data_IF_733567034622
#
_entry.id   IF_733567034622
#
_cell.length_a   1.000
_cell.length_b   1.000
_cell.length_c   1.000
_cell.angle_alpha   90.00
_cell.angle_beta   90.00
_cell.angle_gamma   90.00
#
_symmetry.space_group_name_H-M   'P 1'
#
loop_
_entity.id
_entity.type
_entity.pdbx_description
1 polymer ?
#
# COMPACT_ATOMS: atom_id res chain seq x y z
N UNK A 1 24.40 11.59 -3.04
CA UNK A 1 22.78 10.78 -3.72
C UNK A 1 23.18 9.51 -4.10
N UNK A 2 24.29 9.26 -4.71
CA UNK A 2 24.72 7.70 -4.88
C UNK A 2 24.39 6.93 -3.57
N UNK A 3 25.13 7.09 -2.72
CA UNK A 3 25.22 6.19 -1.82
C UNK A 3 23.66 6.35 -1.18
N UNK A 4 22.98 7.21 -1.48
CA UNK A 4 21.54 6.94 -0.52
C UNK A 4 20.93 6.75 -1.56
N UNK A 5 21.16 6.52 -3.00
CA UNK A 5 20.24 5.50 -4.42
C UNK A 5 20.71 3.90 -3.45
N UNK A 6 22.14 3.93 -3.67
CA UNK A 6 22.16 2.53 -2.80
C UNK A 6 21.44 1.89 -1.37
N UNK A 7 21.39 2.91 -0.75
CA UNK A 7 20.51 2.46 0.85
C UNK A 7 19.32 2.57 0.17
N UNK A 8 18.57 3.00 -0.18
CA UNK A 8 17.34 3.03 -0.44
C UNK A 8 17.04 1.52 -1.24
N UNK A 9 18.15 1.15 -2.48
CA UNK A 9 18.17 -0.41 -3.07
C UNK A 9 18.37 -1.06 -1.95
N UNK A 10 18.95 -1.04 -0.98
CA UNK A 10 19.21 -2.14 0.10
C UNK A 10 18.46 -2.06 0.80
N UNK A 11 17.46 -0.99 1.09
CA UNK A 11 16.10 -0.75 2.44
C UNK A 11 15.15 -2.12 1.78
N UNK A 12 15.08 -1.55 -0.06
CA UNK A 12 14.04 -2.37 -0.49
C UNK A 12 13.96 -3.59 -0.87
N UNK A 13 15.41 -4.43 -1.15
CA UNK A 13 15.68 -5.41 -0.68
C UNK A 13 15.50 -6.23 1.10
N UNK A 14 16.02 -5.49 1.60
CA UNK A 14 15.68 -5.84 3.11
C UNK A 14 14.40 -5.88 3.60
N UNK A 15 13.19 -5.96 2.59
CA UNK A 15 11.91 -5.89 3.11
C UNK A 15 11.54 -7.40 3.27
N UNK A 16 12.70 -8.40 2.24
CA UNK A 16 12.21 -9.29 2.48
C UNK A 16 12.60 -10.14 4.01
N UNK A 17 14.18 -10.15 4.14
CA UNK A 17 14.27 -10.83 5.67
C UNK A 17 13.53 -9.53 6.61
N UNK A 18 13.51 -8.66 6.59
CA UNK A 18 12.26 -8.26 7.90
C UNK A 18 10.82 -8.70 7.66
N UNK A 19 10.18 -8.56 6.63
CA UNK A 19 9.67 -9.51 6.58
C UNK A 19 8.92 -11.04 7.66
N UNK A 20 10.39 -11.70 8.16
CA UNK A 20 10.60 -12.97 8.32
C UNK A 20 10.67 -13.04 9.92
N UNK A 21 11.00 -11.20 10.53
CA UNK A 21 11.65 -11.25 11.98
C UNK A 21 10.59 -11.08 12.85
N UNK A 22 10.65 -10.60 13.84
CA UNK A 22 9.49 -10.06 14.93
C UNK A 22 9.06 -8.92 14.91
N UNK A 23 7.87 -8.60 14.39
CA UNK A 23 6.82 -7.60 14.10
C UNK A 23 7.28 -6.32 14.88
N UNK A 24 7.46 -5.64 16.14
CA UNK A 24 8.27 -4.85 16.85
C UNK A 24 9.36 -4.61 16.45
N UNK A 25 10.50 -5.48 16.76
CA UNK A 25 11.53 -5.07 16.04
C UNK A 25 11.90 -5.04 14.89
N UNK A 26 11.23 -5.21 13.84
CA UNK A 26 11.11 -4.56 12.34
C UNK A 26 10.58 -3.51 12.26
N UNK A 27 9.22 -2.98 12.95
CA UNK A 27 9.09 -1.95 12.74
C UNK A 27 9.97 -0.55 13.71
N UNK A 28 10.65 -0.95 14.63
CA UNK A 28 11.94 -0.07 14.91
C UNK A 28 12.69 -0.11 14.06
N UNK A 29 13.27 -1.16 13.88
CA UNK A 29 14.60 -0.80 12.91
C UNK A 29 14.16 -0.02 11.04
N UNK A 30 13.49 -0.92 10.85
CA UNK A 30 13.02 0.08 9.45
C UNK A 30 12.26 1.14 9.80
N UNK A 31 11.75 1.79 10.73
CA UNK A 31 11.68 3.50 10.94
C UNK A 31 13.08 4.10 11.16
N UNK A 32 13.58 3.10 11.99
CA UNK A 32 15.06 4.14 12.26
C UNK A 32 15.98 3.99 10.69
N UNK A 33 15.93 2.85 9.85
CA UNK A 33 16.43 2.83 8.41
C UNK A 33 16.14 4.06 8.14
N UNK A 34 14.42 3.92 7.70
CA UNK A 34 13.65 5.17 7.03
C UNK A 34 14.07 6.29 7.79
N UNK A 35 14.27 6.66 8.62
CA UNK A 35 14.29 8.27 9.50
C UNK A 35 15.95 8.55 8.66
N UNK A 36 17.02 7.66 8.86
CA UNK A 36 18.11 7.77 8.50
C UNK A 36 18.36 8.26 6.69
N UNK A 37 17.66 6.83 5.91
CA UNK A 37 17.63 7.53 4.75
C UNK A 37 16.44 9.24 4.58
N UNK A 38 16.01 9.37 4.75
CA UNK A 38 15.42 10.57 4.62
C UNK A 38 16.34 11.75 5.47
N UNK A 39 16.79 11.80 6.19
CA UNK A 39 17.65 12.86 6.85
C UNK A 39 18.83 13.14 5.70
N UNK A 40 19.81 11.57 5.75
CA UNK A 40 20.63 11.64 4.35
C UNK A 40 20.36 12.12 2.44
N UNK A 41 19.22 12.12 2.51
CA UNK A 41 18.22 12.45 1.03
C UNK A 41 18.57 14.18 1.27
N UNK A 42 17.73 14.70 2.28
CA UNK A 42 17.34 16.44 2.25
C UNK A 42 18.74 17.17 2.28
N UNK A 43 19.86 16.35 3.11
CA UNK A 43 21.00 17.15 3.41
C UNK A 43 21.83 16.45 2.06
N UNK A 44 21.86 15.80 1.05
CA UNK A 44 22.40 15.56 0.03
C UNK A 44 22.02 16.38 -1.28
N UNK A 45 20.49 16.86 -0.77
CA UNK A 45 19.60 17.34 -1.97
C UNK A 45 20.63 19.08 -2.34
N UNK A 46 20.70 19.27 -3.63
CA UNK A 46 20.68 20.94 -3.67
C UNK A 46 19.57 21.84 -3.39
N UNK A 47 19.88 23.08 -3.74
CA UNK A 47 18.44 24.02 -3.37
C UNK A 47 17.35 23.40 -4.42
N UNK A 48 18.29 23.78 -5.76
CA UNK A 48 16.84 23.77 -6.63
C UNK A 48 16.45 22.64 -6.73
N UNK A 49 16.96 20.97 -6.38
CA UNK A 49 16.11 19.76 -6.07
C UNK A 49 15.35 19.53 -4.98
N UNK A 50 15.46 20.81 -4.14
CA UNK A 50 14.38 20.79 -2.60
C UNK A 50 13.19 21.51 -3.07
N UNK A 51 13.65 22.70 -3.91
CA UNK A 51 12.05 23.64 -4.19
C UNK A 51 11.30 22.69 -5.34
N UNK A 52 12.19 22.21 -6.08
CA UNK A 52 11.06 21.37 -6.97
C UNK A 52 10.60 20.17 -5.95
N UNK A 53 11.16 19.40 -5.23
CA UNK A 53 10.62 18.39 -4.32
C UNK A 53 9.88 18.61 -3.07
N UNK A 54 9.71 20.61 -2.94
CA UNK A 54 8.98 20.81 -1.86
C UNK A 54 7.57 21.06 -3.15
N UNK A 55 7.76 21.19 -4.57
CA UNK A 55 6.28 21.69 -5.26
C UNK A 55 5.33 20.55 -5.82
N UNK A 56 6.35 19.40 -6.30
CA UNK A 56 5.57 18.13 -6.42
C UNK A 56 5.39 17.57 -5.10
N UNK A 57 6.14 17.25 -3.67
CA UNK A 57 5.74 15.89 -3.10
C UNK A 57 4.73 17.01 -1.81
N UNK A 58 4.66 18.55 -1.56
CA UNK A 58 4.17 19.12 -0.51
C UNK A 58 2.74 18.80 -0.49
N UNK A 59 2.19 18.79 -1.42
CA UNK A 59 0.63 18.60 -1.51
C UNK A 59 0.01 17.03 -0.65
N UNK A 60 0.82 16.25 -1.87
CA UNK A 60 0.86 14.78 -1.01
C UNK A 60 0.88 14.36 0.24
N UNK A 61 2.30 15.31 0.57
CA UNK A 61 2.67 14.92 2.19
C UNK A 61 1.65 15.53 2.70
N UNK A 62 0.64 16.66 2.63
CA UNK A 62 0.22 17.48 3.56
C UNK A 62 -1.14 16.54 3.89
N UNK A 63 -1.92 16.04 2.52
CA UNK A 63 -2.98 14.96 2.75
C UNK A 63 -2.25 13.58 3.71
N UNK A 64 -1.06 13.33 2.92
CA UNK A 64 -0.63 12.00 3.84
C UNK A 64 -0.15 12.13 5.65
N UNK A 65 -0.30 13.90 6.18
CA UNK A 65 0.26 13.75 7.16
C UNK A 65 -1.76 13.53 8.23
N UNK A 66 -2.52 13.49 7.25
CA UNK A 66 -3.94 13.53 7.95
C UNK A 66 -4.11 12.55 8.92
N UNK A 67 -3.91 10.73 8.69
CA UNK A 67 -3.65 9.90 9.08
C UNK A 67 -3.19 9.85 10.51
N UNK A 68 -1.68 10.69 10.50
CA UNK A 68 -0.85 10.53 11.36
C UNK A 68 -1.55 11.54 12.53
N UNK A 69 -2.09 12.83 12.09
CA UNK A 69 -2.45 13.51 13.10
C UNK A 69 -3.63 12.77 14.01
N UNK A 70 -4.51 12.46 12.92
CA UNK A 70 -5.57 12.04 13.43
C UNK A 70 -5.26 10.27 14.73
N UNK A 71 -4.35 9.91 14.60
CA UNK A 71 -3.88 8.75 15.05
C UNK A 71 -3.28 9.55 16.41
N UNK A 72 -2.67 10.44 16.02
CA UNK A 72 -2.09 11.52 17.56
C UNK A 72 -3.29 11.78 18.23
N UNK A 73 -4.57 12.26 17.67
CA UNK A 73 -5.40 12.85 18.25
C UNK A 73 -6.44 11.80 19.14
N UNK A 74 -6.03 10.27 18.45
CA UNK A 74 -6.94 9.37 18.87
C UNK A 74 -5.89 8.98 20.03
N UNK A 75 -5.00 9.21 20.45
CA UNK A 75 -3.83 9.29 21.74
C UNK A 75 -3.90 9.79 22.52
N UNK A 76 -4.36 10.99 22.48
CA UNK A 76 -4.62 12.15 23.66
C UNK A 76 -5.45 11.67 24.42
N UNK A 77 -5.59 12.15 25.78
CA UNK A 77 -6.49 11.82 27.14
C UNK A 77 -7.61 12.65 27.13
N UNK A 78 -8.42 12.60 26.05
CA UNK A 78 -10.19 13.41 25.81
C UNK A 78 -10.84 12.76 26.35
N UNK A 79 -10.97 12.93 27.56
CA UNK A 79 -12.00 12.14 28.48
C UNK A 79 -13.49 12.17 28.23
N UNK A 80 -14.07 13.50 26.98
CA UNK A 80 -15.02 13.58 26.52
C UNK A 80 -15.35 12.75 25.33
N UNK A 81 -14.50 12.31 24.14
CA UNK A 81 -13.87 11.39 23.37
C UNK A 81 -13.42 9.47 23.70
N UNK A 82 -13.35 9.65 24.95
CA UNK A 82 -12.44 8.54 25.41
C UNK A 82 -13.51 7.06 24.88
N UNK A 83 -12.85 6.48 24.81
CA UNK A 83 -13.51 5.01 24.77
C UNK A 83 -14.48 4.56 26.20
N UNK A 84 -15.65 3.87 25.88
CA UNK A 84 -16.43 3.65 27.30
C UNK A 84 -15.03 2.12 28.24
N UNK A 85 -14.84 1.77 27.23
CA UNK A 85 -13.73 0.57 27.92
C UNK A 85 -12.69 1.28 29.12
N UNK A 86 -12.32 2.53 29.09
CA UNK A 86 -11.58 3.25 30.02
C UNK A 86 -12.68 3.63 31.49
N UNK A 87 -13.84 3.95 31.08
CA UNK A 87 -14.78 3.91 32.27
C UNK A 87 -14.69 2.80 32.94
N UNK A 88 -15.34 1.43 32.31
CA UNK A 88 -15.05 0.06 32.74
C UNK A 88 -14.01 -0.23 33.36
N UNK A 89 -13.12 0.14 33.02
CA UNK A 89 -11.64 -0.10 33.60
C UNK A 89 -11.45 0.91 34.64
N UNK A 90 -11.50 1.98 34.72
CA UNK A 90 -11.71 3.05 35.97
C UNK A 90 -12.36 2.30 36.91
N UNK A 91 -13.88 2.06 36.93
CA UNK A 91 -14.45 1.48 37.42
C UNK A 91 -13.70 0.11 38.06
N UNK A 92 -13.53 -0.91 38.06
CA UNK A 92 -12.81 -2.31 38.43
C UNK A 92 -11.79 -1.82 39.33
N UNK A 93 -10.83 -1.02 38.62
CA UNK A 93 -9.97 -0.49 39.38
C UNK A 93 -10.01 0.80 40.53
N UNK A 94 -11.56 1.05 40.38
CA UNK A 94 -11.45 1.53 41.37
C UNK A 94 -10.64 3.22 41.70
N UNK A 95 -10.37 3.81 40.30
CA UNK A 95 -9.68 4.71 40.40
C UNK A 95 -10.12 5.53 38.95
N UNK A 96 -10.30 6.52 38.73
CA UNK A 96 -10.76 7.54 37.94
C UNK A 96 -9.11 7.47 36.96
N UNK A 97 -9.73 6.52 35.65
CA UNK A 97 -8.75 6.77 34.52
C UNK A 97 -9.06 8.05 33.11
N UNK A 98 -7.72 8.96 32.87
CA UNK A 98 -7.89 9.51 31.92
C UNK A 98 -8.13 8.97 30.98
N UNK A 99 -8.92 8.78 30.16
CA UNK A 99 -9.84 7.72 29.23
C UNK A 99 -9.08 8.71 27.19
N UNK A 100 -9.11 7.74 26.57
CA UNK A 100 -8.39 8.03 25.33
C UNK A 100 -9.35 7.44 23.90
N UNK A 101 -9.26 8.29 22.74
CA UNK A 101 -10.02 7.29 22.10
C UNK A 101 -9.35 5.57 21.69
N UNK A 102 -8.28 5.65 21.59
CA UNK A 102 -7.79 4.51 21.58
C UNK A 102 -7.86 3.55 22.42
N UNK A 103 -8.20 2.39 22.25
CA UNK A 103 -7.86 1.24 23.69
C UNK A 103 -6.76 0.63 24.39
N UNK A 104 -5.45 1.22 23.11
CA UNK A 104 -4.37 0.45 22.91
C UNK A 104 -3.64 1.79 22.69
N UNK A 105 -2.87 2.67 23.60
CA UNK A 105 -1.67 3.52 22.79
C UNK A 105 -0.75 2.69 22.42
N UNK A 106 0.07 1.68 23.38
CA UNK A 106 1.16 1.14 22.73
C UNK A 106 0.78 0.54 21.32
N UNK A 107 -0.26 0.11 20.87
CA UNK A 107 -0.47 -0.64 19.50
C UNK A 107 -0.38 0.87 18.16
N UNK A 108 -1.06 2.15 19.28
CA UNK A 108 -1.32 3.13 18.35
C UNK A 108 0.11 4.03 17.62
N UNK A 109 0.79 3.96 18.97
CA UNK A 109 2.34 4.04 18.43
C UNK A 109 2.64 3.71 17.14
N UNK A 110 2.61 2.37 17.39
CA UNK A 110 3.23 1.07 16.56
C UNK A 110 2.89 1.79 14.73
N UNK A 111 1.72 1.80 15.17
CA UNK A 111 1.04 2.37 13.84
C UNK A 111 1.03 3.75 13.36
N UNK A 112 1.62 4.66 13.99
CA UNK A 112 2.43 5.84 13.61
C UNK A 112 3.68 6.01 13.86
N UNK A 113 4.34 4.80 14.51
CA UNK A 113 5.83 4.35 13.16
C UNK A 113 5.70 3.85 12.28
N UNK A 114 4.90 3.15 11.95
CA UNK A 114 4.50 2.55 10.60
C UNK A 114 4.18 3.49 9.63
N UNK A 115 3.44 4.32 9.86
CA UNK A 115 2.81 5.19 8.81
C UNK A 115 3.86 6.40 8.74
N UNK A 116 4.52 6.42 9.57
CA UNK A 116 5.88 7.72 9.52
C UNK A 116 6.97 7.12 8.79
N UNK A 117 7.47 5.95 9.22
CA UNK A 117 8.51 5.37 8.26
C UNK A 117 7.94 5.30 6.82
N UNK A 118 6.64 5.03 6.23
CA UNK A 118 6.02 5.27 4.81
C UNK A 118 6.48 6.11 4.50
N UNK A 119 5.83 7.91 4.89
CA UNK A 119 6.37 8.88 4.66
C UNK A 119 7.66 8.97 4.30
N UNK A 120 8.62 8.22 5.27
CA UNK A 120 9.84 8.67 5.10
C UNK A 120 10.27 8.08 3.82
N UNK A 121 10.01 7.18 3.61
CA UNK A 121 10.54 6.45 2.34
C UNK A 121 10.09 6.92 1.15
N UNK A 122 8.86 7.23 1.25
CA UNK A 122 7.96 8.14 0.10
C UNK A 122 9.16 9.38 -0.68
N UNK A 123 9.50 9.48 0.85
CA UNK A 123 9.74 11.07 0.36
C UNK A 123 11.64 11.19 0.36
N UNK A 124 12.18 10.06 0.42
CA UNK A 124 13.35 9.50 0.01
C UNK A 124 13.31 8.98 -1.09
N UNK A 125 12.63 8.16 -1.42
CA UNK A 125 12.25 7.74 -2.79
C UNK A 125 12.21 8.91 -3.87
N UNK A 126 11.13 10.01 -3.53
CA UNK A 126 11.26 11.05 -4.71
C UNK A 126 12.42 11.70 -4.41
N UNK A 127 12.76 12.06 -3.46
CA UNK A 127 14.33 12.72 -3.55
C UNK A 127 15.13 12.13 -4.83
N UNK A 128 15.34 10.59 -4.41
CA UNK A 128 16.19 10.20 -5.40
C UNK A 128 15.96 9.95 -6.82
N UNK A 129 14.83 9.51 -6.95
CA UNK A 129 13.87 9.70 -8.18
C UNK A 129 13.71 10.66 -9.25
N UNK A 130 14.23 12.00 -8.22
CA UNK A 130 14.32 13.30 -9.54
C UNK A 130 15.41 13.23 -10.72
N UNK A 131 16.35 12.16 -10.26
CA UNK A 131 17.32 11.70 -11.44
C UNK A 131 16.64 10.25 -12.38
N UNK A 132 16.43 10.27 -13.76
CA UNK A 132 15.66 8.93 -14.12
C UNK A 132 16.61 8.12 -13.82
N UNK A 133 17.92 8.06 -13.99
CA UNK A 133 18.59 6.73 -14.17
C UNK A 133 18.61 6.16 -12.23
N UNK A 134 18.47 7.39 -10.98
CA UNK A 134 18.23 6.50 -10.14
C UNK A 134 17.16 6.19 -10.09
N UNK A 135 16.12 6.84 -10.70
CA UNK A 135 14.69 5.92 -10.61
C UNK A 135 14.76 4.54 -10.98
N UNK A 136 15.12 4.14 -12.35
CA UNK A 136 15.53 2.88 -12.88
C UNK A 136 15.76 2.07 -11.96
N UNK A 137 17.04 2.55 -11.21
CA UNK A 137 17.59 1.15 -10.02
C UNK A 137 16.96 1.39 -9.09
N UNK A 138 16.16 1.91 -8.86
CA UNK A 138 15.04 1.73 -7.34
C UNK A 138 13.93 0.96 -8.29
N UNK A 139 13.27 1.17 -9.25
CA UNK A 139 12.68 0.58 -9.97
C UNK A 139 12.94 -1.05 -10.46
N UNK A 140 14.08 -1.24 -10.63
CA UNK A 140 14.75 -2.02 -10.45
C UNK A 140 14.64 -3.26 -9.55
N UNK A 141 15.59 -2.32 -8.45
CA UNK A 141 15.34 -3.20 -7.69
C UNK A 141 13.86 -3.62 -6.90
N UNK A 142 12.83 -2.82 -6.51
CA UNK A 142 11.48 -3.19 -6.39
C UNK A 142 11.48 -4.04 -7.50
N UNK A 143 11.64 -4.41 -8.76
CA UNK A 143 11.13 -5.65 -9.83
C UNK A 143 11.74 -7.14 -9.62
N UNK A 144 13.03 -7.06 -8.89
CA UNK A 144 13.74 -8.39 -8.14
C UNK A 144 13.32 -8.81 -6.82
N UNK A 145 13.07 -7.37 -5.70
CA UNK A 145 12.48 -8.03 -4.94
C UNK A 145 10.56 -8.10 -4.63
N UNK A 146 10.17 -7.89 -5.47
CA UNK A 146 8.89 -8.26 -5.67
C UNK A 146 8.65 -9.80 -6.54
N UNK A 147 9.76 -10.17 -7.56
CA UNK A 147 10.05 -11.11 -7.90
C UNK A 147 10.76 -12.71 -6.76
N UNK A 148 11.58 -11.94 -5.84
CA UNK A 148 11.92 -12.71 -4.83
C UNK A 148 10.61 -13.36 -4.01
N UNK A 149 9.71 -12.02 -3.14
CA UNK A 149 8.78 -12.21 -2.83
C UNK A 149 7.63 -13.26 -2.86
N UNK A 150 7.44 -12.59 -4.68
CA UNK A 150 6.72 -13.69 -5.50
C UNK A 150 6.93 -15.79 -5.11
N UNK A 151 8.23 -15.71 -5.23
CA UNK A 151 8.97 -16.92 -4.90
C UNK A 151 8.23 -17.71 -3.94
N UNK A 152 8.90 -16.62 -2.24
CA UNK A 152 8.44 -17.25 -1.23
C UNK A 152 6.88 -17.26 -0.74
N UNK A 153 6.00 -16.66 -1.77
CA UNK A 153 4.55 -16.90 -1.33
C UNK A 153 4.14 -18.16 -1.71
N UNK A 154 5.14 -18.13 -3.00
CA UNK A 154 4.54 -19.49 -3.72
C UNK A 154 5.05 -20.77 -3.03
N UNK A 155 6.32 -20.74 -2.13
CA UNK A 155 6.47 -21.67 -1.36
C UNK A 155 6.06 -21.73 0.04
N UNK A 156 5.07 -20.46 0.16
CA UNK A 156 4.13 -20.74 1.54
C UNK A 156 2.50 -21.40 1.53
N UNK A 157 2.58 -21.88 0.04
CA UNK A 157 1.74 -22.69 -0.53
C UNK A 157 1.49 -23.93 0.19
N UNK A 158 0.03 -24.60 0.62
CA UNK A 158 -0.43 -25.56 1.10
C UNK A 158 0.18 -26.31 0.97
N UNK A 159 0.58 -26.94 -0.44
CA UNK A 159 1.25 -28.31 -0.50
C UNK A 159 2.66 -28.22 -0.48
N UNK A 160 3.11 -27.53 -0.55
CA UNK A 160 5.04 -26.48 -0.08
C UNK A 160 4.84 -26.38 1.27
N UNK A 161 3.96 -26.02 2.07
CA UNK A 161 3.97 -25.44 3.65
C UNK A 161 4.13 -26.40 4.38
N UNK A 162 3.55 -28.21 3.94
CA UNK A 162 3.50 -29.40 4.57
C UNK A 162 5.14 -29.69 4.45
N UNK A 163 5.62 -29.87 3.20
CA UNK A 163 7.00 -29.97 3.19
C UNK A 163 7.76 -28.81 3.77
N UNK A 164 8.19 -28.10 4.04
CA UNK A 164 8.92 -26.89 4.54
C UNK A 164 8.96 -26.53 5.77
N UNK A 165 7.81 -27.06 6.78
CA UNK A 165 7.33 -26.78 8.09
C UNK A 165 7.18 -25.38 8.58
N UNK A 166 5.80 -25.04 8.28
CA UNK A 166 5.35 -23.63 8.69
C UNK A 166 6.29 -22.37 8.92
N UNK A 167 6.31 -21.22 7.60
CA UNK A 167 6.26 -20.05 7.69
C UNK A 167 4.86 -19.74 8.19
N UNK A 168 5.03 -18.78 9.11
CA UNK A 168 3.61 -18.24 9.74
C UNK A 168 2.75 -17.45 8.62
N UNK A 169 1.34 -17.53 8.69
CA UNK A 169 0.79 -17.18 7.63
C UNK A 169 0.19 -15.57 7.87
N UNK A 170 1.04 -15.11 8.76
CA UNK A 170 1.01 -13.58 8.64
C UNK A 170 2.40 -13.11 7.73
N UNK A 171 3.11 -13.69 7.90
CA UNK A 171 4.69 -13.63 7.31
C UNK A 171 3.88 -13.69 5.55
N UNK A 172 3.62 -14.23 5.04
CA UNK A 172 2.73 -14.63 3.73
C UNK A 172 1.57 -13.59 3.35
N UNK A 173 1.19 -12.82 4.09
CA UNK A 173 0.23 -11.88 3.81
C UNK A 173 1.08 -10.47 3.71
N UNK A 174 2.00 -10.37 4.06
CA UNK A 174 2.95 -9.01 3.86
C UNK A 174 4.10 -9.52 2.64
N UNK A 175 3.83 -10.65 2.19
CA UNK A 175 4.75 -10.81 0.97
C UNK A 175 3.41 -11.12 -0.35
N UNK A 176 2.32 -10.79 0.19
CA UNK A 176 1.41 -10.56 -1.15
C UNK A 176 1.32 -9.29 -1.28
N UNK A 177 1.29 -7.85 -0.22
CA UNK A 177 1.28 -6.77 -0.56
C UNK A 177 2.49 -6.33 -1.70
N UNK A 178 3.46 -6.82 -1.38
CA UNK A 178 4.77 -6.66 -2.17
C UNK A 178 4.36 -7.07 -3.34
N UNK A 179 4.03 -8.63 -3.41
CA UNK A 179 3.66 -9.05 -5.10
C UNK A 179 2.85 -7.94 -5.55
N UNK A 180 1.75 -7.68 -5.18
CA UNK A 180 0.74 -7.14 -5.61
C UNK A 180 1.37 -5.40 -6.02
N UNK A 181 2.03 -5.26 -5.77
CA UNK A 181 2.79 -3.63 -5.97
C UNK A 181 4.03 -3.79 -7.07
N UNK A 182 4.06 -5.18 -7.22
CA UNK A 182 5.31 -6.11 -8.47
C UNK A 182 4.46 -5.69 -9.54
N UNK A 183 3.55 -5.94 -9.73
CA UNK A 183 2.67 -6.64 -11.11
C UNK A 183 2.54 -5.31 -11.71
N UNK A 184 1.78 -4.68 -11.21
CA UNK A 184 1.59 -3.09 -12.07
C UNK A 184 2.98 -2.51 -12.66
N UNK A 185 4.15 -2.50 -12.09
CA UNK A 185 5.07 -1.93 -11.60
C UNK A 185 6.07 -2.41 -12.71
N UNK A 186 6.02 -3.70 -12.96
CA UNK A 186 6.63 -4.01 -13.54
C UNK A 186 5.83 -4.27 -15.08
N UNK A 187 5.05 -4.59 -15.29
CA UNK A 187 4.12 -4.21 -16.56
C UNK A 187 4.10 -2.92 -16.86
N UNK A 188 4.00 -1.86 -16.66
CA UNK A 188 4.47 -0.06 -16.72
C UNK A 188 5.61 -0.44 -16.84
N UNK A 189 6.79 -0.97 -16.78
CA UNK A 189 7.97 -0.65 -17.25
C UNK A 189 8.45 -1.33 -18.34
N UNK A 190 7.51 -2.81 -18.44
CA UNK A 190 7.90 -3.69 -19.76
C UNK A 190 7.19 -2.79 -20.99
N UNK A 191 5.82 -1.82 -20.75
CA UNK A 191 5.15 -1.21 -21.53
C UNK A 191 6.01 0.06 -21.97
N UNK A 192 6.95 0.32 -21.69
CA UNK A 192 7.70 1.87 -21.53
C UNK A 192 8.91 1.61 -22.30
N UNK A 193 9.23 0.39 -22.66
CA UNK A 193 10.22 0.39 -23.53
C UNK A 193 12.00 0.44 -23.39
N UNK A 194 11.89 0.68 -22.26
CA UNK A 194 13.26 0.98 -21.44
C UNK A 194 13.70 2.52 -21.85
N UNK A 195 13.15 3.73 -21.09
CA UNK A 195 13.45 5.26 -21.38
C UNK A 195 15.48 5.52 -21.51
N UNK A 196 15.80 4.81 -20.84
CA UNK A 196 17.44 5.35 -20.74
C UNK A 196 17.96 4.12 -21.77
N UNK A 197 17.85 4.57 -22.92
CA UNK A 197 19.02 3.18 -23.95
C UNK A 197 20.58 4.01 -24.14
N UNK A 198 20.89 4.46 -22.97
CA UNK A 198 22.44 4.54 -23.16
C UNK A 198 23.24 3.50 -23.67
N UNK A 199 22.93 3.44 -24.57
CA UNK A 199 24.50 2.47 -25.16
C UNK A 199 23.72 0.69 -25.53
N UNK A 200 22.31 0.86 -25.03
CA UNK A 200 21.80 -0.84 -24.97
C UNK A 200 21.54 -1.01 -26.48
N UNK A 201 21.69 -2.39 -26.75
CA UNK A 201 21.25 -3.10 -28.20
C UNK A 201 20.00 -2.90 -27.92
N UNK A 202 19.12 -3.25 -29.38
CA UNK A 202 17.65 -3.69 -29.29
C UNK A 202 17.44 -4.47 -28.94
N UNK A 203 17.92 -5.76 -29.05
CA UNK A 203 18.22 -7.11 -28.22
C UNK A 203 17.88 -7.11 -26.70
N UNK A 204 19.17 -6.81 -25.68
CA UNK A 204 18.76 -6.53 -24.78
C UNK A 204 18.04 -5.91 -24.29
N UNK A 205 17.57 -4.83 -24.64
CA UNK A 205 15.89 -3.82 -24.77
C UNK A 205 14.69 -4.67 -24.64
N UNK A 206 14.83 -5.77 -25.97
CA UNK A 206 13.63 -7.18 -25.88
C UNK A 206 13.66 -7.33 -24.35
N UNK A 207 15.02 -8.51 -24.40
CA UNK A 207 15.57 -9.32 -23.46
C UNK A 207 14.89 -8.70 -22.03
N UNK A 208 15.46 -7.11 -21.57
CA UNK A 208 14.40 -6.39 -20.80
C UNK A 208 13.60 -6.57 -20.14
N UNK A 209 12.50 -5.99 -21.59
CA UNK A 209 10.55 -5.99 -21.75
C UNK A 209 10.90 -7.40 -21.65
N UNK A 210 10.94 -8.59 -21.83
CA UNK A 210 10.51 -9.92 -21.68
C UNK A 210 10.80 -10.23 -20.10
N UNK A 211 11.71 -10.08 -19.70
CA UNK A 211 12.42 -10.38 -17.85
C UNK A 211 11.15 -9.68 -17.09
N UNK A 212 10.56 -8.71 -17.42
CA UNK A 212 10.01 -7.61 -17.03
C UNK A 212 8.19 -8.02 -16.90
N UNK A 213 7.73 -8.45 -18.27
CA UNK A 213 7.05 -9.15 -18.23
C UNK A 213 6.55 -10.60 -17.66
N UNK A 214 7.55 -11.18 -17.70
CA UNK A 214 7.28 -12.88 -17.01
C UNK A 214 7.80 -12.16 -15.65
N UNK A 215 8.14 -11.37 -15.02
CA UNK A 215 8.44 -10.85 -13.84
C UNK A 215 7.14 -10.90 -12.80
N UNK A 216 6.48 -9.76 -14.08
CA UNK A 216 4.96 -9.76 -14.36
C UNK A 216 3.79 -10.54 -13.71
N UNK A 217 3.84 -11.38 -14.63
CA UNK A 217 2.74 -12.80 -15.15
C UNK A 217 3.19 -13.32 -13.73
N UNK A 218 4.38 -13.97 -13.73
CA UNK A 218 4.99 -14.51 -12.41
C UNK A 218 4.58 -13.96 -10.79
N UNK A 219 4.72 -13.38 -10.54
CA UNK A 219 4.05 -12.24 -9.66
C UNK A 219 2.44 -12.26 -9.39
N UNK A 220 1.52 -12.20 -10.63
CA UNK A 220 0.56 -12.00 -10.86
C UNK A 220 -0.37 -13.30 -10.62
N UNK A 221 0.36 -14.59 -10.80
CA UNK A 221 -0.04 -16.12 -10.97
C UNK A 221 0.23 -16.48 -9.33
N UNK A 222 1.37 -16.12 -8.41
CA UNK A 222 1.96 -16.22 -7.64
C UNK A 222 0.98 -15.31 -6.69
N UNK A 223 0.35 -14.10 -6.87
CA UNK A 223 -0.85 -13.77 -5.68
C UNK A 223 -2.42 -14.16 -6.28
N UNK A 224 -2.36 -14.23 -7.01
CA UNK A 224 -3.86 -14.85 -7.40
C UNK A 224 -3.35 -16.34 -6.94
N UNK A 225 -2.53 -17.76 -6.79
CA UNK A 225 -2.98 -18.69 -6.21
C UNK A 225 -2.95 -18.25 -4.59
N UNK A 226 -2.26 -17.82 -4.10
CA UNK A 226 -2.24 -17.23 -2.70
C UNK A 226 -3.64 -16.83 -2.50
N UNK A 227 -4.19 -15.62 -2.84
CA UNK A 227 -4.97 -14.56 -2.16
C UNK A 227 -6.70 -14.64 -3.09
N UNK A 228 -6.32 -15.95 -3.61
CA UNK A 228 -7.94 -16.18 -4.51
C UNK A 228 -8.62 -15.36 -5.29
N UNK A 229 -9.53 -15.31 -5.31
CA UNK A 229 -10.74 -14.19 -6.07
C UNK A 229 -10.04 -12.57 -5.72
N UNK A 230 -10.01 -12.40 -4.69
CA UNK A 230 -9.58 -11.29 -4.44
C UNK A 230 -8.76 -10.28 -4.54
N UNK A 231 -7.75 -11.24 -4.78
CA UNK A 231 -6.35 -10.77 -5.21
C UNK A 231 -6.29 -10.58 -6.91
N UNK A 232 -7.12 -11.83 -7.75
CA UNK A 232 -7.66 -11.31 -8.81
C UNK A 232 -8.07 -10.62 -9.81
N UNK A 233 -9.17 -9.67 -9.42
CA UNK A 233 -10.22 -8.59 -9.18
C UNK A 233 -8.78 -7.26 -9.22
N UNK A 234 -8.33 -7.38 -7.83
CA UNK A 234 -7.67 -5.95 -7.40
C UNK A 234 -6.09 -5.87 -8.72
N UNK A 235 -5.00 -7.15 -8.73
CA UNK A 235 -4.53 -7.14 -9.61
C UNK A 235 -4.96 -6.80 -11.07
N UNK A 236 -6.53 -7.24 -12.21
CA UNK A 236 -6.88 -6.95 -12.84
C UNK A 236 -7.18 -5.42 -12.81
N UNK A 237 -7.59 -4.89 -12.29
CA UNK A 237 -7.88 -3.42 -12.30
C UNK A 237 -6.40 -2.83 -12.39
N UNK A 238 -5.92 -3.02 -11.49
CA UNK A 238 -4.08 -2.63 -12.00
C UNK A 238 -3.62 -2.63 -13.22
N UNK A 239 -4.05 -3.58 -13.50
CA UNK A 239 -3.34 -3.96 -15.00
C UNK A 239 -3.91 -3.56 -16.06
N UNK A 240 -5.84 -3.53 -15.92
CA UNK A 240 -6.24 -2.46 -16.81
C UNK A 240 -5.98 -1.41 -16.79
N UNK A 241 -5.58 -0.29 -15.56
CA UNK A 241 -5.25 0.39 -15.71
C UNK A 241 -3.68 1.41 -16.61
N UNK A 242 -3.28 0.24 -16.35
CA UNK A 242 -1.79 0.40 -16.85
C UNK A 242 -2.04 -0.02 -18.36
N UNK A 243 -2.70 -0.66 -18.94
CA UNK A 243 -2.62 -1.19 -20.14
C UNK A 243 -3.82 -0.01 -21.46
N UNK A 244 -4.96 0.55 -20.18
CA UNK A 244 -5.25 1.94 -20.72
C UNK A 244 -4.70 3.20 -21.20
N UNK A 245 -3.47 3.50 -19.78
CA UNK A 245 -3.18 4.27 -19.85
C UNK A 245 -1.95 4.46 -21.06
N UNK A 246 -1.54 3.48 -21.27
CA UNK A 246 -0.60 3.35 -22.64
C UNK A 246 -1.37 3.36 -23.97
N UNK A 247 -2.25 2.84 -24.28
CA UNK A 247 -3.51 3.17 -25.03
C UNK A 247 -3.55 4.22 -25.29
N UNK A 248 -3.89 4.80 -24.48
CA UNK A 248 -4.48 6.12 -24.10
C UNK A 248 -3.84 6.96 -24.77
N UNK A 249 -1.44 6.99 -24.42
CA UNK A 249 -0.55 7.43 -24.92
C UNK A 249 -0.86 7.34 -26.15
N UNK A 250 -0.92 5.86 -27.13
CA UNK A 250 -0.35 5.51 -27.80
C UNK A 250 -1.32 5.73 -29.29
N UNK A 251 -2.35 6.13 -29.04
CA UNK A 251 -3.68 6.34 -30.01
C UNK A 251 -4.13 7.97 -29.41
N UNK A 252 -3.42 8.78 -29.34
CA UNK A 252 -3.55 9.80 -28.86
C UNK A 252 -5.05 10.15 -28.29
N UNK A 253 -6.06 9.39 -27.90
CA UNK A 253 -7.06 9.40 -27.26
C UNK A 253 -7.17 10.84 -26.42
N UNK A 254 -8.18 11.50 -26.64
CA UNK A 254 -8.82 12.66 -26.48
C UNK A 254 -8.52 12.61 -24.78
N UNK A 255 -8.81 13.55 -23.90
CA UNK A 255 -9.09 13.39 -22.18
C UNK A 255 -9.63 12.93 -21.92
N UNK A 256 -10.91 13.40 -22.49
CA UNK A 256 -12.15 12.38 -21.87
C UNK A 256 -12.84 10.92 -22.23
N UNK A 257 -12.09 10.38 -23.28
CA UNK A 257 -12.24 8.82 -23.71
C UNK A 257 -11.70 8.15 -22.73
N UNK A 258 -10.30 8.86 -21.89
CA UNK A 258 -9.64 7.87 -21.61
C UNK A 258 -9.81 7.85 -20.16
N UNK A 259 -10.37 8.79 -19.30
CA UNK A 259 -11.56 9.07 -17.76
C UNK A 259 -12.64 8.12 -18.12
N UNK A 260 -13.44 8.32 -19.17
CA UNK A 260 -14.26 7.58 -20.24
C UNK A 260 -14.36 5.78 -19.94
N UNK A 261 -13.18 5.72 -20.31
CA UNK A 261 -12.31 4.26 -20.10
C UNK A 261 -12.01 4.05 -18.80
N UNK A 262 -11.69 4.08 -18.07
CA UNK A 262 -11.09 4.34 -16.57
C UNK A 262 -12.16 3.79 -15.53
N UNK A 263 -13.21 5.17 -15.92
CA UNK A 263 -14.60 4.74 -15.66
C UNK A 263 -15.46 3.37 -15.83
N UNK A 264 -15.00 3.07 -16.81
CA UNK A 264 -15.95 1.96 -17.44
C UNK A 264 -15.56 0.89 -16.68
N UNK A 265 -13.69 0.59 -16.27
CA UNK A 265 -12.96 -0.36 -15.91
C UNK A 265 -13.67 -0.12 -14.66
N UNK A 266 -13.66 0.76 -14.07
CA UNK A 266 -13.90 1.10 -12.14
C UNK A 266 -15.59 0.32 -12.39
N UNK A 267 -16.32 0.53 -13.13
CA UNK A 267 -17.57 0.19 -13.08
C UNK A 267 -17.64 -1.62 -13.43
N UNK A 268 -17.20 -1.98 -14.50
CA UNK A 268 -17.09 -3.28 -14.69
C UNK A 268 -16.20 -4.06 -13.32
N UNK A 269 -15.18 -3.61 -12.54
CA UNK A 269 -14.79 -3.96 -11.05
C UNK A 269 -15.23 -4.05 -10.08
N UNK A 270 -16.74 -2.64 -10.40
CA UNK A 270 -17.66 -2.25 -8.80
C UNK A 270 -18.61 -3.28 -9.73
N UNK A 271 -18.94 -3.52 -11.10
CA UNK A 271 -20.20 -4.73 -11.27
C UNK A 271 -19.81 -6.20 -10.54
N UNK A 272 -18.90 -6.30 -10.74
CA UNK A 272 -18.17 -7.60 -10.81
C UNK A 272 -18.24 -8.33 -9.10
N UNK A 273 -17.70 -6.92 -8.64
CA UNK A 273 -17.41 -6.79 -6.77
C UNK A 273 -19.58 -6.68 -6.60
N UNK A 274 -20.29 -6.50 -7.16
CA UNK A 274 -21.63 -6.29 -6.85
C UNK A 274 -22.20 -7.43 -7.06
N UNK A 275 -21.82 -7.99 -7.88
CA UNK A 275 -22.84 -9.76 -8.50
C UNK A 275 -22.61 -10.57 -7.57
N UNK A 276 -21.27 -10.23 -6.28
CA UNK A 276 -20.49 -11.33 -5.44
C UNK A 276 -20.73 -10.75 -3.66
N UNK A 277 -21.91 -9.59 -3.98
CA UNK A 277 -22.28 -9.33 -2.89
C UNK A 277 -22.98 -9.99 -1.86
N UNK A 278 -22.86 -10.32 -0.58
CA UNK A 278 -23.65 -10.49 0.66
C UNK A 278 -24.79 -9.34 0.94
N UNK A 279 -25.67 -9.24 0.67
CA UNK A 279 -26.59 -8.23 0.46
C UNK A 279 -27.03 -7.45 1.75
N UNK A 280 -26.83 -8.20 3.05
CA UNK A 280 -26.84 -7.92 4.21
C UNK A 280 -25.78 -7.38 5.30
N UNK A 281 -24.94 -7.14 4.82
CA UNK A 281 -23.38 -6.78 5.18
C UNK A 281 -22.93 -5.32 5.42
N UNK A 282 -22.37 -4.88 5.38
CA UNK A 282 -21.81 -3.72 5.68
C UNK A 282 -20.76 -3.47 4.60
N UNK A 283 -21.00 -2.48 3.29
CA UNK A 283 -19.79 -2.73 2.35
C UNK A 283 -18.42 -3.21 2.17
N UNK A 284 -17.68 -2.98 3.68
CA UNK A 284 -16.51 -2.76 4.00
C UNK A 284 -16.01 -4.51 3.91
N UNK A 285 -17.24 -5.53 4.29
CA UNK A 285 -17.05 -6.77 4.10
C UNK A 285 -17.89 -7.31 2.95
N UNK A 286 -18.80 -6.59 2.14
CA UNK A 286 -19.48 -6.94 1.34
C UNK A 286 -18.75 -8.04 -0.05
N UNK A 287 -17.79 -7.67 -0.28
CA UNK A 287 -16.91 -8.68 -1.74
C UNK A 287 -15.94 -9.68 -1.00
N UNK A 288 -15.50 -9.93 0.32
CA UNK A 288 -14.70 -10.81 0.43
C UNK A 288 -15.08 -12.31 0.31
N UNK A 289 -14.33 -13.33 0.00
CA UNK A 289 -14.39 -14.28 -0.04
C UNK A 289 -13.78 -15.42 0.99
N UNK A 290 -14.95 -15.17 2.70
CA UNK A 290 -13.91 -15.90 3.28
C UNK A 290 -15.19 -16.39 4.19
N UNK A 291 -15.13 -17.47 5.71
CA UNK A 291 -16.17 -18.09 6.02
C UNK A 291 -17.30 -17.24 6.54
N UNK A 292 -18.42 -17.97 7.06
CA UNK A 292 -19.36 -16.81 6.94
C UNK A 292 -19.80 -16.51 8.47
N UNK A 293 -18.84 -17.04 9.25
CA UNK A 293 -18.69 -17.04 10.78
C UNK A 293 -17.67 -16.08 11.09
N UNK A 294 -16.82 -15.61 10.22
CA UNK A 294 -16.08 -14.59 10.18
C UNK A 294 -16.48 -13.70 9.46
N UNK A 295 -17.31 -13.43 9.00
CA UNK A 295 -18.23 -12.27 7.93
C UNK A 295 -19.10 -12.13 9.17
N UNK A 296 -19.88 -12.90 9.82
CA UNK A 296 -20.87 -12.45 10.99
C UNK A 296 -20.00 -11.87 12.23
N UNK A 297 -18.89 -12.01 12.77
CA UNK A 297 -18.21 -11.88 13.74
C UNK A 297 -17.90 -10.36 13.26
N UNK A 298 -17.63 -10.26 12.17
CA UNK A 298 -16.75 -8.98 11.89
C UNK A 298 -18.31 -7.71 11.67
N UNK A 299 -18.67 -8.64 11.22
CA UNK A 299 -20.28 -7.60 11.17
C UNK A 299 -20.80 -7.22 12.27
N UNK A 300 -20.68 -8.01 13.30
CA UNK A 300 -21.44 -7.68 14.88
C UNK A 300 -20.49 -6.77 14.99
N UNK A 301 -18.70 -6.98 15.17
CA UNK A 301 -17.29 -5.78 15.40
C UNK A 301 -18.08 -4.72 14.82
N UNK A 302 -18.31 -4.42 13.57
CA UNK A 302 -18.52 -3.12 12.56
C UNK A 302 -19.83 -2.59 12.98
N UNK A 303 -21.18 -3.04 13.54
CA UNK A 303 -22.11 -2.85 14.23
C UNK A 303 -22.08 -1.89 15.85
N UNK A 304 -21.09 -2.58 16.67
CA UNK A 304 -20.78 -2.15 18.02
C UNK A 304 -19.60 -0.88 18.46
N UNK A 305 -19.02 -0.86 17.31
CA UNK A 305 -18.01 0.31 16.85
C UNK A 305 -18.18 1.53 17.39
N UNK A 306 -17.83 2.38 18.20
CA UNK A 306 -17.96 3.88 18.24
C UNK A 306 -17.43 4.37 16.75
N UNK A 307 -18.29 6.13 16.52
CA UNK A 307 -17.67 6.66 15.41
C UNK A 307 -16.07 7.21 14.57
N UNK A 308 -16.00 6.82 16.12
CA UNK A 308 -14.08 7.16 15.74
C UNK A 308 -12.93 6.35 15.83
N UNK A 309 -13.73 5.02 15.71
CA UNK A 309 -13.02 3.83 15.87
C UNK A 309 -12.48 3.44 17.53
N UNK A 310 -11.63 2.76 17.45
CA UNK A 310 -11.38 2.36 18.68
C UNK A 310 -9.44 2.74 19.01
N UNK A 311 -9.22 3.13 18.00
CA UNK A 311 -7.78 3.47 18.10
C UNK A 311 -7.35 2.27 16.76
N UNK A 312 -5.63 3.23 16.33
CA UNK A 312 -4.74 2.76 15.58
C UNK A 312 -4.14 1.31 16.05
N UNK A 313 -4.45 0.24 15.31
CA UNK A 313 -3.47 -1.13 15.47
C UNK A 313 -4.29 -1.82 16.39
N UNK A 314 -5.24 -1.59 16.97
CA UNK A 314 -6.06 -2.26 17.84
C UNK A 314 -7.44 -3.49 17.55
N UNK A 315 -6.82 -3.69 15.92
CA UNK A 315 -8.06 -4.52 15.26
C UNK A 315 -8.06 -6.07 15.55
N UNK A 316 -6.62 -6.37 16.12
CA UNK A 316 -6.28 -8.12 17.14
C UNK A 316 -7.28 -8.03 18.01
N UNK A 317 -6.93 -6.92 19.12
CA UNK A 317 -7.81 -7.12 20.49
C UNK A 317 -9.01 -6.80 20.27
N UNK A 318 -9.46 -6.00 19.53
CA UNK A 318 -11.05 -6.11 19.06
C UNK A 318 -11.95 -7.34 18.30
N UNK A 319 -11.12 -8.01 17.41
CA UNK A 319 -11.26 -9.12 16.87
C UNK A 319 -11.43 -10.19 17.99
N UNK A 320 -10.80 -10.52 18.72
CA UNK A 320 -10.52 -11.30 19.70
C UNK A 320 -11.51 -11.25 20.85
N UNK A 321 -12.41 -10.60 20.91
CA UNK A 321 -13.38 -10.21 21.52
C UNK A 321 -14.76 -10.51 20.71
N UNK A 322 -15.08 -10.94 19.49
CA UNK A 322 -15.92 -11.12 18.90
C UNK A 322 -15.69 -12.36 18.34
N UNK A 323 -15.00 -13.30 18.08
CA UNK A 323 -14.45 -15.08 18.31
C UNK A 323 -14.62 -15.44 19.36
N UNK A 324 -15.40 -16.84 18.43
CA UNK A 324 -15.60 -18.10 19.53
C UNK A 324 -14.71 -18.61 19.74
N UNK A 325 -13.82 -18.57 21.06
CA UNK A 325 -12.66 -19.18 21.14
C UNK A 325 -12.28 -21.13 21.08
N UNK A 326 -13.67 -21.53 21.11
CA UNK A 326 -13.63 -23.34 20.88
C UNK A 326 -12.93 -23.37 19.99
N UNK A 327 -11.68 -23.51 20.21
CA UNK A 327 -10.48 -24.38 18.78
C UNK A 327 -9.80 -23.38 17.73
N UNK A 328 -10.05 -21.85 17.95
CA UNK A 328 -9.06 -20.98 17.38
C UNK A 328 -7.78 -21.12 17.72
N UNK A 329 -7.01 -21.91 16.95
CA UNK A 329 -5.22 -22.06 17.22
C UNK A 329 -4.49 -21.02 16.02
N UNK A 330 -5.44 -20.27 15.55
CA UNK A 330 -5.08 -18.96 14.88
C UNK A 330 -5.42 -17.37 15.54
N UNK A 331 -4.66 -16.78 15.40
CA UNK A 331 -4.83 -15.04 15.48
C UNK A 331 -5.98 -14.61 15.04
N UNK A 332 -6.66 -14.14 16.10
CA UNK A 332 -8.26 -12.83 15.79
C UNK A 332 -7.85 -12.42 14.85
N UNK A 333 -8.42 -12.61 13.52
CA UNK A 333 -8.26 -11.53 12.21
C UNK A 333 -9.75 -11.13 11.89
N UNK A 334 -10.21 -9.96 11.25
CA UNK A 334 -10.85 -9.95 10.39
C UNK A 334 -11.38 -9.76 9.22
N UNK A 335 -12.44 -10.05 8.87
CA UNK A 335 -12.54 -10.60 7.21
C UNK A 335 -11.89 -9.59 6.00
N UNK A 336 -11.65 -8.39 6.00
CA UNK A 336 -11.32 -7.57 5.23
C UNK A 336 -10.30 -6.39 5.74
N UNK A 337 -9.68 -5.82 5.40
CA UNK A 337 -8.60 -4.45 5.71
C UNK A 337 -9.55 -3.69 5.51
N UNK A 338 -10.39 -3.09 5.28
CA UNK A 338 -11.70 -2.07 4.85
C UNK A 338 -12.39 -2.23 6.59
N UNK A 339 -12.78 -3.37 6.87
CA UNK A 339 -13.00 -3.57 8.13
C UNK A 339 -11.66 -2.89 9.27
N UNK A 340 -10.80 -3.65 8.91
CA UNK A 340 -9.97 -2.89 10.09
C UNK A 340 -9.22 -1.72 10.07
N UNK A 341 -9.83 -0.83 9.14
CA UNK A 341 -9.49 0.40 8.90
C UNK A 341 -10.80 1.14 9.38
N UNK A 342 -12.09 0.89 9.26
CA UNK A 342 -12.78 1.57 10.14
C UNK A 342 -13.14 1.55 11.43
N UNK A 343 -12.83 -0.01 12.15
CA UNK A 343 -12.96 -0.25 13.13
C UNK A 343 -11.32 0.36 14.38
N UNK A 344 -10.30 0.83 13.30
CA UNK A 344 -9.19 1.39 14.10
C UNK A 344 -9.41 2.75 13.46
N UNK A 345 -9.65 3.70 12.66
CA UNK A 345 -9.85 5.13 12.31
C UNK A 345 -11.40 5.47 12.28
N UNK A 346 -12.01 4.59 12.86
CA UNK A 346 -14.11 5.12 12.28
C UNK A 346 -13.88 5.35 10.82
N UNK A 347 -15.54 5.63 10.25
CA UNK A 347 -16.13 5.50 9.04
C UNK A 347 -15.82 6.72 8.20
N UNK A 348 -15.57 7.82 9.06
CA UNK A 348 -15.87 9.30 8.27
C UNK A 348 -14.40 9.37 8.11
N UNK A 349 -13.01 8.64 8.48
CA UNK A 349 -11.54 8.73 8.46
C UNK A 349 -11.71 7.35 7.58
N UNK A 350 -12.19 6.54 7.25
CA UNK A 350 -11.69 5.30 6.52
C UNK A 350 -12.06 6.16 4.93
N UNK A 351 -13.55 6.99 4.74
CA UNK A 351 -14.20 7.04 3.47
C UNK A 351 -13.01 8.26 3.09
N UNK A 352 -12.35 9.11 4.30
CA UNK A 352 -11.23 10.18 3.64
C UNK A 352 -10.40 9.70 3.05
N UNK A 353 -9.46 8.35 3.12
CA UNK A 353 -8.31 7.76 3.20
C UNK A 353 -8.94 7.41 1.54
N UNK A 354 -9.96 6.55 1.34
CA UNK A 354 -10.71 5.94 0.21
C UNK A 354 -10.76 7.12 -0.87
N UNK A 355 -11.00 8.27 -0.28
CA UNK A 355 -11.30 9.85 -1.51
C UNK A 355 -9.75 9.92 -1.83
N UNK A 356 -9.00 10.76 -0.59
CA UNK A 356 -7.44 10.69 -0.80
C UNK A 356 -6.86 9.72 -1.57
N UNK A 357 -7.03 8.97 -2.14
CA UNK A 357 -6.28 7.63 -3.01
C UNK A 357 -6.80 7.46 -4.36
N UNK A 358 -8.24 7.98 -4.20
CA UNK A 358 -9.02 8.04 -5.49
C UNK A 358 -8.20 9.43 -6.00
N UNK A 359 -8.01 10.63 -5.24
CA UNK A 359 -7.28 11.75 -6.02
C UNK A 359 -6.11 11.30 -6.25
N UNK A 360 -5.26 10.67 -5.37
CA UNK A 360 -3.63 10.13 -5.96
C UNK A 360 -4.18 9.52 -7.14
N UNK A 361 -4.67 8.47 -7.60
CA UNK A 361 -4.73 7.75 -8.72
C UNK A 361 -5.18 8.87 -9.85
N UNK A 362 -6.04 9.50 -9.72
CA UNK A 362 -6.84 10.54 -10.94
C UNK A 362 -5.15 11.48 -10.75
N UNK A 363 -4.07 11.68 -10.23
CA UNK A 363 -3.05 12.91 -10.39
C UNK A 363 -2.27 12.50 -11.03
N UNK A 364 -1.98 10.63 -10.68
CA UNK A 364 -0.91 10.03 -11.08
C UNK A 364 -0.88 9.53 -12.68
N UNK A 365 -2.65 9.34 -13.05
CA UNK A 365 -2.60 9.13 -14.18
C UNK A 365 -2.58 9.76 -15.48
N UNK A 366 -3.16 11.64 -14.69
CA UNK A 366 -2.52 12.85 -15.63
C UNK A 366 -1.49 13.18 -15.62
N UNK A 367 -0.68 13.06 -14.45
CA UNK A 367 0.70 13.18 -14.44
C UNK A 367 1.62 12.34 -15.53
N UNK A 368 1.15 10.72 -15.56
CA UNK A 368 1.67 9.90 -16.33
C UNK A 368 1.14 10.36 -18.29
N UNK A 369 -0.05 10.68 -18.67
CA UNK A 369 -0.44 11.60 -19.87
C UNK A 369 0.49 12.52 -19.97
N UNK A 370 0.87 13.12 -19.28
CA UNK A 370 1.05 14.73 -19.62
C UNK A 370 3.07 14.69 -19.64
N UNK A 371 3.31 13.07 -18.75
CA UNK A 371 4.88 12.92 -19.60
C UNK A 371 5.22 12.87 -20.90
N UNK A 372 6.42 13.16 -21.52
CA UNK A 372 7.17 12.48 -23.02
C UNK A 372 6.90 10.77 -22.80
N UNK A 373 8.40 11.36 -21.74
CA UNK A 373 9.38 10.02 -21.03
C UNK A 373 9.01 9.89 -19.93
N UNK A 374 9.32 8.57 -19.47
CA UNK A 374 9.24 8.01 -17.92
C UNK A 374 7.64 8.08 -16.96
N UNK A 375 7.37 7.78 -18.02
CA UNK A 375 5.50 8.15 -17.94
C UNK A 375 4.90 6.92 -16.91
N UNK A 376 5.87 5.65 -17.17
CA UNK A 376 5.73 4.28 -16.53
C UNK A 376 5.80 4.81 -15.31
N UNK A 377 5.97 5.40 -14.65
CA UNK A 377 6.40 5.53 -12.99
C UNK A 377 4.81 6.33 -12.24
N UNK A 378 4.48 6.90 -12.96
CA UNK A 378 3.19 7.52 -12.41
C UNK A 378 2.16 6.74 -12.94
N UNK A 379 2.09 6.07 -13.95
CA UNK A 379 1.23 4.76 -14.58
C UNK A 379 0.93 3.83 -13.03
N UNK A 380 2.28 3.32 -13.09
CA UNK A 380 2.63 2.05 -12.02
C UNK A 380 1.74 2.87 -10.49
N UNK A 381 2.38 3.85 -10.24
CA UNK A 381 2.05 4.61 -8.60
C UNK A 381 0.50 4.26 -8.98
N UNK A 382 -0.59 4.83 -10.07
CA UNK A 382 -1.96 4.83 -9.80
C UNK A 382 -2.03 3.36 -10.22
N UNK A 383 -1.80 3.05 -10.63
CA UNK A 383 -1.99 1.35 -10.62
C UNK A 383 -2.28 0.65 -9.71
N UNK A 384 -0.80 0.78 -8.88
CA UNK A 384 -0.61 0.13 -7.17
C UNK A 384 -1.68 0.82 -6.33
N UNK A 385 -2.17 1.93 -6.39
CA UNK A 385 -3.03 2.28 -5.77
C UNK A 385 -4.56 2.09 -5.92
N UNK A 386 -4.06 1.82 -7.33
CA UNK A 386 -6.18 1.34 -7.60
C UNK A 386 -5.96 -0.08 -7.17
N UNK A 387 -5.26 -1.12 -7.25
CA UNK A 387 -4.94 -2.27 -6.90
C UNK A 387 -4.87 -2.66 -5.51
N UNK A 388 -4.22 -1.83 -4.43
CA UNK A 388 -4.41 -1.80 -3.51
C UNK A 388 -5.53 -1.24 -2.68
N UNK A 389 -6.48 -0.62 -3.29
CA UNK A 389 -7.89 0.30 -3.04
C UNK A 389 -8.67 -0.70 -3.21
N UNK A 390 -8.80 -1.53 -4.24
CA UNK A 390 -9.29 -2.79 -4.27
C UNK A 390 -9.21 -4.12 -3.07
N UNK A 391 -7.94 -4.13 -3.21
CA UNK A 391 -6.85 -5.32 -1.75
C UNK A 391 -7.79 -5.09 -1.08
N UNK A 392 -8.07 -3.78 -0.47
CA UNK A 392 -8.34 -3.55 1.07
C UNK A 392 -9.86 -3.99 1.36
N UNK A 393 -10.49 -4.34 0.39
CA UNK A 393 -12.22 -4.33 0.26
C UNK A 393 -12.29 -5.97 0.07
N UNK A 394 -11.18 -6.33 -0.33
CA UNK A 394 -11.00 -8.19 -0.77
C UNK A 394 -10.34 -9.14 0.12
N UNK A 395 -9.31 -8.89 1.13
CA UNK A 395 -8.28 -9.44 1.51
C UNK A 395 -8.26 -8.56 2.68
N UNK A 396 -7.78 -9.94 3.53
CA UNK A 396 -7.59 -9.66 5.19
C UNK A 396 -6.03 -8.86 5.71
N UNK A 397 -5.91 -7.92 6.83
CA UNK A 397 -4.67 -7.64 6.92
C UNK A 397 -3.43 -7.46 5.50
N UNK A 398 -3.65 -5.99 5.27
CA UNK A 398 -3.18 -5.82 3.87
C UNK A 398 -1.94 -4.91 3.98
N UNK A 399 -2.00 -4.17 5.52
CA UNK A 399 -0.78 -3.63 6.19
C UNK A 399 0.19 -3.93 6.65
N UNK A 400 1.25 -4.49 5.92
CA UNK A 400 2.32 -5.49 6.78
C UNK A 400 3.54 -4.51 6.48
N UNK A 401 4.67 -4.57 7.07
CA UNK A 401 6.16 -3.53 7.05
C UNK A 401 6.62 -3.95 5.72
N UNK A 402 7.11 -4.98 5.35
CA UNK A 402 7.65 -5.35 3.82
C UNK A 402 7.23 -4.67 2.45
N UNK A 403 5.52 -4.66 2.90
CA UNK A 403 4.49 -3.75 1.68
C UNK A 403 4.72 -2.40 1.82
N UNK A 404 4.82 -1.74 3.22
CA UNK A 404 5.20 -0.38 3.28
C UNK A 404 6.18 0.39 2.36
N UNK A 405 7.41 -0.39 2.96
CA UNK A 405 8.80 -0.09 2.33
C UNK A 405 8.91 -0.03 0.77
N UNK A 406 7.81 -1.04 -0.23
CA UNK A 406 8.12 -1.07 -1.59
C UNK A 406 6.93 -0.16 -2.21
N UNK A 407 5.98 -0.23 -1.40
CA UNK A 407 4.58 1.23 -1.62
C UNK A 407 4.79 2.19 -1.26
N UNK A 408 5.92 2.97 -0.48
CA UNK A 408 6.27 3.79 -0.17
C UNK A 408 7.57 4.34 -1.49
N UNK A 409 8.56 3.29 -1.46
CA UNK A 409 9.39 3.60 -3.09
C UNK A 409 8.39 3.48 -4.40
N UNK A 410 7.40 2.97 -4.63
CA UNK A 410 6.70 3.10 -5.64
C UNK A 410 5.78 4.59 -5.70
N UNK A 411 5.10 4.93 -4.58
CA UNK A 411 4.61 6.11 -4.55
C UNK A 411 5.62 7.34 -4.59
N UNK A 412 6.77 7.37 -4.29
CA UNK A 412 7.64 8.53 -3.99
C UNK A 412 8.24 8.70 -5.14
N UNK A 413 8.66 7.79 -6.17
CA UNK A 413 9.21 7.59 -7.68
C UNK A 413 8.00 7.86 -8.13
N UNK A 414 6.88 7.41 -8.44
CA UNK A 414 5.78 8.08 -8.62
C UNK A 414 5.52 9.84 -9.32
N UNK A 415 5.74 10.46 -7.58
CA UNK A 415 5.24 11.61 -8.06
C UNK A 415 6.47 12.27 -8.16
N UNK A 416 7.88 12.09 -7.89
CA UNK A 416 8.63 12.60 -8.41
C UNK A 416 8.86 12.74 -10.02
N UNK A 417 8.29 11.93 -10.67
CA UNK A 417 8.50 11.83 -12.25
C UNK A 417 6.70 12.18 -12.82
N UNK A 418 5.69 12.63 -11.87
CA UNK A 418 4.52 13.34 -12.42
C UNK A 418 5.12 14.45 -13.20
N UNK A 419 6.00 15.47 -12.65
CA UNK A 419 5.94 16.51 -13.28
C UNK A 419 7.41 16.77 -14.10
N UNK A 420 7.15 17.22 -15.29
CA UNK A 420 8.71 17.55 -15.73
C UNK A 420 9.59 18.77 -15.54
N UNK A 421 10.60 18.96 -14.75
CA UNK A 421 11.38 20.01 -14.92
C UNK A 421 11.17 20.81 -15.38
N UNK A 422 11.21 20.64 -16.92
CA UNK A 422 10.98 22.08 -17.84
C UNK A 422 9.75 22.90 -17.63
N UNK A 423 9.21 22.52 -17.34
CA UNK A 423 7.60 23.07 -17.14
C UNK A 423 7.30 24.39 -15.70
N UNK A 424 8.01 23.46 -14.96
CA UNK A 424 7.88 24.27 -13.40
C UNK A 424 9.06 25.64 -13.62
N UNK A 425 10.01 25.84 -14.75
CA UNK A 425 10.69 26.80 -15.09
C UNK A 425 10.15 27.68 -16.37
N UNK A 426 8.86 27.31 -16.94
CA UNK A 426 8.21 28.29 -17.63
C UNK A 426 6.94 29.07 -17.28
N UNK A 427 6.51 28.62 -16.06
CA UNK A 427 5.62 29.61 -14.87
C UNK A 427 6.11 30.26 -13.68
#
# INVERSE_FOLDING_TARGET
MWNVTAFICILIGASIPVGLIDASLATGLVGAAASLGLLASLTALRPGELSFLRSVAGPALAAALVPALWIILQMLPLSFWANPVWKFAGETLGAPLSGSITIDTGASLGTLLLWLSLLSVVITAAAIAIDARRADMVARSIAATTAAAAVILLLSSAPVKAWLGAARDETANGFLVVVLVGVPLSLARALDGGGHADGRTAAQLARLRGLLAAGALFCAVSACWYGRRGAAIAIAAGVALVVMTFAARKLHLHRWSSAAAAAAIALIALATAVANRHPDVALAIAFVDAPADLVQSTHNLLADLPALGSGAGTTATLAATYMDWQGATTRPVVATSAAALIAQFGSAMFWTLVAVTIVGIAAFTVGARNRGRDWSYPAAAAAVLLTLLLAVFTLPELPALPGVIVLGAVIGTGLAQRISRSRLRAG
#
